data_IF_622210098039
#
_entry.id   IF_622210098039
#
_cell.length_a   1.000
_cell.length_b   1.000
_cell.length_c   1.000
_cell.angle_alpha   90.00
_cell.angle_beta   90.00
_cell.angle_gamma   90.00
#
_symmetry.space_group_name_H-M   'P 1'
#
loop_
_entity.id
_entity.type
_entity.pdbx_description
1 polymer ?
#
# COMPACT_ATOMS: atom_id res chain seq x y z
N UNK A 1 2.14 -10.66 -0.83
CA UNK A 1 2.65 -9.79 -0.23
C UNK A 1 3.11 -8.43 -0.93
N UNK A 2 2.03 -7.43 -1.05
CA UNK A 2 2.26 -6.00 -2.08
C UNK A 2 3.32 -5.27 -2.00
N UNK A 3 3.65 -5.20 -0.89
CA UNK A 3 4.52 -3.59 -1.04
C UNK A 3 6.03 -4.25 -0.19
N UNK A 4 7.20 -4.22 -0.96
CA UNK A 4 8.35 -4.71 -0.53
C UNK A 4 9.02 -3.83 0.56
N UNK A 5 8.90 -2.65 0.75
CA UNK A 5 8.92 -1.36 2.13
C UNK A 5 8.28 -1.93 3.52
N UNK A 6 6.85 -2.63 3.08
CA UNK A 6 6.36 -2.56 4.24
C UNK A 6 6.80 -4.23 5.07
N UNK A 7 7.06 -5.02 3.99
CA UNK A 7 7.72 -6.24 4.14
C UNK A 7 9.03 -6.65 4.74
N UNK A 8 9.67 -5.44 4.59
CA UNK A 8 11.17 -5.15 4.90
C UNK A 8 11.07 -4.59 6.32
N UNK A 9 10.49 -3.88 6.69
CA UNK A 9 9.73 -3.16 7.90
C UNK A 9 9.10 -4.10 8.89
N UNK A 10 8.49 -5.08 8.31
CA UNK A 10 7.90 -6.29 9.32
C UNK A 10 9.05 -7.30 9.81
N UNK A 11 9.58 -7.77 9.13
CA UNK A 11 10.62 -8.76 8.35
C UNK A 11 11.91 -7.98 9.19
N UNK A 12 11.69 -7.05 9.83
CA UNK A 12 13.58 -6.38 10.65
C UNK A 12 13.86 -7.65 12.28
N UNK A 13 14.81 -7.52 12.19
CA UNK A 13 15.66 -8.37 13.75
C UNK A 13 14.65 -8.36 14.98
N UNK A 14 13.40 -7.49 15.35
CA UNK A 14 12.95 -7.58 16.43
C UNK A 14 11.34 -8.00 16.03
N UNK A 15 10.86 -8.91 15.66
CA UNK A 15 9.68 -9.38 15.58
C UNK A 15 8.49 -9.45 16.70
N UNK A 16 8.99 -9.16 17.48
CA UNK A 16 8.55 -8.60 18.77
C UNK A 16 8.42 -8.12 19.30
N UNK A 17 8.58 -6.24 18.88
CA UNK A 17 8.30 -5.02 19.14
C UNK A 17 7.68 -4.18 18.38
N UNK A 18 6.18 -4.10 17.95
CA UNK A 18 5.01 -3.87 17.48
C UNK A 18 4.74 -3.91 16.20
N UNK A 19 3.86 -4.45 15.67
CA UNK A 19 3.24 -4.66 14.36
C UNK A 19 2.45 -3.72 13.89
N UNK A 20 3.11 -2.22 14.44
CA UNK A 20 2.69 -0.75 13.81
C UNK A 20 3.94 -0.28 13.10
N UNK A 21 3.21 -0.05 11.65
CA UNK A 21 4.30 1.06 11.41
C UNK A 21 3.94 2.33 11.15
N UNK A 22 4.66 3.36 11.59
CA UNK A 22 4.02 4.96 11.43
C UNK A 22 4.46 5.32 10.04
N UNK A 23 3.74 5.96 9.24
CA UNK A 23 3.98 6.97 8.37
C UNK A 23 4.03 8.36 8.39
N UNK A 24 4.79 9.44 8.95
CA UNK A 24 4.92 10.26 9.43
C UNK A 24 5.08 11.47 8.19
N UNK A 25 5.13 10.73 6.92
CA UNK A 25 5.39 11.73 5.82
C UNK A 25 3.72 11.51 5.17
N UNK A 26 3.43 10.15 5.20
CA UNK A 26 1.80 9.72 4.45
C UNK A 26 0.89 10.74 4.49
N UNK A 27 0.03 11.11 4.38
CA UNK A 27 -1.61 11.76 4.80
C UNK A 27 -2.23 10.67 4.92
N UNK A 28 -3.10 10.59 5.60
CA UNK A 28 -4.04 9.60 6.18
C UNK A 28 -5.16 9.42 5.02
N UNK A 29 -5.18 9.92 3.98
CA UNK A 29 -6.24 9.89 2.63
C UNK A 29 -5.53 9.11 1.54
N UNK A 30 -4.29 9.02 1.31
CA UNK A 30 -3.29 8.54 0.49
C UNK A 30 -2.79 7.15 1.47
N UNK A 31 -2.75 6.77 2.86
CA UNK A 31 -2.51 5.69 3.39
C UNK A 31 -3.47 4.89 3.21
N UNK A 32 -4.81 5.79 3.66
CA UNK A 32 -6.46 4.81 2.96
C UNK A 32 -6.59 4.18 1.71
N UNK A 33 -6.05 4.64 0.52
CA UNK A 33 -6.12 4.37 -0.65
C UNK A 33 -5.01 3.61 -1.58
N UNK A 34 -3.84 3.52 -0.47
CA UNK A 34 -2.59 2.50 -0.77
C UNK A 34 -3.13 1.21 -0.16
N UNK A 35 -3.88 1.26 1.19
CA UNK A 35 -4.37 -0.16 2.06
C UNK A 35 -5.41 -0.81 1.16
N UNK A 36 -6.44 0.07 0.42
CA UNK A 36 -7.05 -0.47 -0.68
C UNK A 36 -6.99 -1.15 -1.95
N UNK A 37 -5.48 -0.56 -2.47
CA UNK A 37 -4.91 -0.83 -3.36
C UNK A 37 -3.93 -2.06 -3.33
N UNK A 38 -3.83 -2.42 -1.68
CA UNK A 38 -2.95 -3.54 -1.69
C UNK A 38 -4.08 -4.44 -1.42
N UNK A 39 -5.21 -4.57 -0.42
CA UNK A 39 -6.50 -5.57 -0.63
C UNK A 39 -6.70 -5.99 -2.22
N UNK A 40 -6.97 -4.45 -3.19
CA UNK A 40 -7.42 -4.76 -4.53
C UNK A 40 -6.38 -5.52 -5.19
N UNK A 41 -4.99 -5.55 -5.14
CA UNK A 41 -4.17 -6.32 -5.75
C UNK A 41 -3.88 -8.04 -5.25
N UNK A 42 -4.10 -8.61 -3.65
CA UNK A 42 -4.47 -9.41 -3.43
C UNK A 42 -5.39 -10.32 -3.76
N UNK A 43 -6.23 -9.37 -4.31
CA UNK A 43 -7.98 -10.24 -4.51
C UNK A 43 -7.49 -10.74 -5.81
N UNK A 44 -7.52 -9.71 -6.43
CA UNK A 44 -7.69 -9.91 -7.80
C UNK A 44 -5.79 -10.58 -8.93
N UNK A 45 -4.40 -10.73 -8.35
CA UNK A 45 -3.43 -11.07 -8.23
C UNK A 45 -3.76 -12.36 -9.18
N UNK A 46 -4.56 -13.46 -8.76
CA UNK A 46 -5.01 -14.79 -9.06
C UNK A 46 -6.16 -14.87 -10.22
N UNK A 47 -6.88 -13.60 -10.03
CA UNK A 47 -8.55 -14.02 -10.73
C UNK A 47 -8.07 -13.49 -12.20
N UNK A 48 -8.66 -14.36 -12.99
CA UNK A 48 -8.56 -14.00 -14.74
C UNK A 48 -9.96 -13.88 -15.05
N UNK A 49 -10.77 -13.01 -13.86
CA UNK A 49 -11.95 -12.43 -14.22
C UNK A 49 -11.90 -10.77 -14.64
N UNK A 50 -13.15 -9.86 -15.26
CA UNK A 50 -13.32 -8.78 -15.88
C UNK A 50 -12.27 -7.66 -14.18
N UNK A 51 -11.68 -7.36 -14.34
CA UNK A 51 -11.16 -6.32 -12.45
C UNK A 51 -12.23 -5.20 -12.71
N UNK A 52 -12.65 -4.32 -11.49
CA UNK A 52 -13.07 -3.57 -11.07
C UNK A 52 -12.41 -2.57 -11.38
N UNK A 53 -12.97 -1.18 -11.73
CA UNK A 53 -12.33 -0.05 -11.85
C UNK A 53 -11.50 0.87 -10.46
N UNK A 54 -10.01 1.02 -10.52
CA UNK A 54 -9.87 1.53 -8.83
C UNK A 54 -9.55 3.15 -9.47
N UNK A 55 -10.70 3.66 -9.03
CA UNK A 55 -10.94 4.88 -9.32
C UNK A 55 -10.01 5.81 -8.35
N UNK A 56 -9.51 6.95 -8.97
CA UNK A 56 -7.92 7.54 -8.13
C UNK A 56 -8.30 8.84 -8.75
N UNK A 57 -8.54 9.32 -7.42
CA UNK A 57 -9.22 11.19 -7.72
C UNK A 57 -8.14 11.81 -8.15
N UNK A 58 -8.57 12.88 -9.10
CA UNK A 58 -6.44 13.61 -9.63
C UNK A 58 -6.20 14.31 -8.01
N UNK A 59 -6.96 14.57 -7.48
CA UNK A 59 -6.09 15.73 -6.26
C UNK A 59 -5.26 15.07 -5.57
N UNK A 60 -5.52 13.41 -5.33
CA UNK A 60 -4.52 12.20 -4.77
C UNK A 60 -3.45 12.15 -5.52
N UNK A 61 -3.83 11.86 -6.53
CA UNK A 61 -2.91 11.65 -7.57
C UNK A 61 -1.22 10.86 -7.64
N UNK A 62 -0.81 12.48 -7.67
CA UNK A 62 0.35 12.89 -7.32
C UNK A 62 0.90 12.30 -5.83
N UNK A 63 0.28 12.06 -4.68
CA UNK A 63 0.73 12.34 -3.41
C UNK A 63 0.63 10.33 -3.57
N UNK A 64 -0.36 9.98 -3.87
CA UNK A 64 -0.32 8.41 -4.01
C UNK A 64 0.92 8.12 -4.87
N UNK A 65 1.05 8.75 -6.11
CA UNK A 65 2.72 8.11 -6.48
C UNK A 65 3.64 7.84 -6.20
N UNK A 66 3.60 9.32 -5.01
CA UNK A 66 4.76 8.89 -4.27
C UNK A 66 5.05 8.09 -3.09
N UNK A 67 3.92 7.69 -2.00
CA UNK A 67 3.69 6.85 -1.69
C UNK A 67 4.07 5.42 -2.21
N UNK A 68 3.09 5.57 -3.31
CA UNK A 68 3.49 3.93 -4.28
C UNK A 68 5.06 3.62 -4.55
N UNK A 69 5.79 4.55 -4.64
CA UNK A 69 7.35 4.72 -5.17
C UNK A 69 8.13 4.37 -3.33
N UNK A 70 7.77 4.87 -2.98
CA UNK A 70 8.13 4.50 -1.64
C UNK A 70 7.68 2.90 -0.85
N UNK A 71 6.80 2.80 -1.02
CA UNK A 71 6.19 1.43 -0.94
C UNK A 71 6.38 0.25 -1.57
N UNK A 72 7.15 0.70 -2.54
CA UNK A 72 7.43 0.02 -3.74
C UNK A 72 6.49 -1.36 -4.25
N UNK A 73 5.68 -0.98 -4.01
CA UNK A 73 3.83 -1.34 -4.91
C UNK A 73 3.59 -1.32 -6.11
#
# INVERSE_FOLDING_TARGET
MVSGTIRAMLSGPFSESNNEIRFPDISAPILEKVAQYMYYKEQYSDSTTRFPDFMIEPEIAMELLMAASYLDC
#
